data_IF_240534181670
#
_entry.id   IF_240534181670
#
_cell.length_a   1.000
_cell.length_b   1.000
_cell.length_c   1.000
_cell.angle_alpha   90.00
_cell.angle_beta   90.00
_cell.angle_gamma   90.00
#
_symmetry.space_group_name_H-M   'P 1'
#
loop_
_entity.id
_entity.type
_entity.pdbx_description
1 polymer ?
#
# COMPACT_ATOMS: atom_id res chain seq x y z
N UNK A 1 -1.96 -12.50 22.94
CA UNK A 1 -1.94 -12.87 21.17
C UNK A 1 -0.96 -11.97 19.65
N UNK A 2 0.03 -11.79 19.70
CA UNK A 2 1.41 -10.99 19.25
C UNK A 2 1.14 -11.13 18.06
N UNK A 3 0.29 -10.06 17.35
CA UNK A 3 -0.80 -9.95 16.05
C UNK A 3 0.94 -9.34 15.19
N UNK A 4 2.09 -9.96 15.34
CA UNK A 4 2.79 -9.44 14.40
C UNK A 4 2.30 -9.75 13.04
N UNK A 5 2.33 -8.44 12.30
CA UNK A 5 1.65 -8.45 10.64
C UNK A 5 2.95 -9.30 9.59
N UNK A 6 4.05 -9.54 10.82
CA UNK A 6 4.98 -9.93 9.94
C UNK A 6 5.42 -11.51 9.96
N UNK A 7 5.73 -12.30 8.46
CA UNK A 7 5.86 -13.67 8.85
C UNK A 7 7.15 -13.62 8.94
N UNK A 8 7.79 -15.46 9.46
CA UNK A 8 9.18 -15.68 9.49
C UNK A 8 9.82 -15.75 8.23
N UNK A 9 9.30 -15.51 7.08
CA UNK A 9 9.54 -16.15 5.84
C UNK A 9 10.80 -15.03 5.16
N UNK A 10 11.90 -15.42 4.77
CA UNK A 10 13.08 -14.58 4.58
C UNK A 10 12.59 -13.69 3.37
N UNK A 11 12.39 -14.25 2.23
CA UNK A 11 11.96 -13.29 0.88
C UNK A 11 10.58 -12.55 1.26
N UNK A 12 10.88 -11.49 1.12
CA UNK A 12 9.87 -10.20 1.42
C UNK A 12 10.02 -9.07 0.34
N UNK A 13 9.51 -8.46 -0.40
CA UNK A 13 9.26 -7.41 -1.44
C UNK A 13 8.23 -7.02 -0.82
N UNK A 14 8.59 -5.23 -1.59
CA UNK A 14 7.72 -4.21 -1.65
C UNK A 14 7.93 -3.41 -2.47
N UNK A 15 6.30 -3.44 -2.94
CA UNK A 15 6.03 -2.87 -4.39
C UNK A 15 5.23 -1.28 -4.19
N UNK A 16 5.26 -0.77 -4.83
CA UNK A 16 5.03 1.26 -5.17
C UNK A 16 3.82 0.93 -5.86
N UNK A 17 2.39 1.15 -6.21
CA UNK A 17 2.15 1.21 -7.01
C UNK A 17 0.94 2.78 -6.77
N UNK A 18 0.56 3.55 -8.30
CA UNK A 18 -0.21 5.01 -8.19
C UNK A 18 -1.79 4.30 -8.35
N UNK A 19 -2.54 4.75 -7.47
CA UNK A 19 -3.67 5.08 -7.89
C UNK A 19 -4.51 6.07 -8.09
N UNK A 20 -5.18 6.39 -9.21
CA UNK A 20 -6.33 7.11 -8.69
C UNK A 20 -7.67 7.20 -7.86
N UNK A 21 -7.40 8.01 -6.83
CA UNK A 21 -8.71 7.77 -6.18
C UNK A 21 -9.71 8.82 -6.66
N UNK A 22 -10.77 8.76 -6.24
CA UNK A 22 -12.05 9.93 -6.92
C UNK A 22 -13.03 9.87 -5.73
N UNK A 23 -13.17 10.98 -4.71
CA UNK A 23 -13.91 10.71 -3.14
C UNK A 23 -14.71 11.86 -3.50
N UNK A 24 -16.08 12.12 -3.42
CA UNK A 24 -16.99 13.28 -3.52
C UNK A 24 -16.76 13.87 -5.09
N UNK A 25 -16.36 15.26 -5.34
CA UNK A 25 -15.81 15.76 -6.44
C UNK A 25 -14.16 16.14 -6.37
N UNK A 26 -13.35 15.57 -6.01
CA UNK A 26 -12.13 15.50 -5.68
C UNK A 26 -11.05 14.11 -6.88
N UNK A 27 -10.51 14.26 -7.39
CA UNK A 27 -9.78 13.33 -7.68
C UNK A 27 -7.87 13.61 -7.13
N UNK A 28 -7.73 12.18 -6.61
CA UNK A 28 -6.28 12.60 -5.60
C UNK A 28 -5.40 11.11 -6.50
N UNK A 29 -4.36 11.58 -6.49
CA UNK A 29 -3.37 10.53 -6.99
C UNK A 29 -3.08 9.94 -5.53
N UNK A 30 -3.17 8.63 -4.94
CA UNK A 30 -2.45 7.77 -4.04
C UNK A 30 -1.38 6.86 -4.14
N UNK A 31 -0.13 6.92 -3.49
CA UNK A 31 1.16 6.15 -3.54
C UNK A 31 0.19 5.03 -2.52
N UNK A 32 0.64 3.97 -3.17
CA UNK A 32 0.42 2.59 -1.88
C UNK A 32 1.72 1.63 -1.78
N UNK A 33 2.09 1.87 -1.20
CA UNK A 33 2.95 0.73 -0.88
C UNK A 33 2.37 -0.47 0.04
N UNK A 34 2.87 -1.97 -1.16
CA UNK A 34 2.54 -3.02 -0.41
C UNK A 34 3.54 -3.79 -0.02
N UNK A 35 3.07 -4.62 1.41
CA UNK A 35 4.32 -5.53 1.31
C UNK A 35 4.28 -6.97 1.19
N UNK A 36 4.90 -7.64 0.90
CA UNK A 36 4.30 -9.05 0.21
C UNK A 36 5.47 -10.12 0.43
N UNK A 37 5.14 -11.33 1.02
CA UNK A 37 5.71 -12.39 1.30
C UNK A 37 5.44 -13.57 0.10
N UNK A 38 6.69 -13.78 -0.88
CA UNK A 38 5.57 -14.52 -1.75
C UNK A 38 5.01 -15.98 -1.21
N UNK A 39 5.39 -16.58 -0.52
CA UNK A 39 4.65 -17.85 0.37
C UNK A 39 3.33 -17.30 0.51
N UNK A 40 2.99 -16.19 1.73
CA UNK A 40 1.88 -15.92 2.67
C UNK A 40 1.34 -15.21 1.77
N UNK A 41 1.73 -14.27 0.75
CA UNK A 41 0.64 -12.85 -0.10
C UNK A 41 1.09 -12.11 0.62
N UNK A 42 0.08 -10.89 0.83
CA UNK A 42 -0.04 -9.53 1.58
C UNK A 42 -0.13 -9.18 2.88
N UNK A 43 1.07 -8.65 3.24
CA UNK A 43 1.00 -8.49 4.69
C UNK A 43 0.55 -7.47 5.33
N UNK A 44 0.76 -6.26 4.46
CA UNK A 44 -0.30 -4.98 4.95
C UNK A 44 0.53 -3.61 3.52
N UNK A 45 -0.42 -3.31 3.75
CA UNK A 45 0.07 -1.76 3.19
C UNK A 45 0.27 -0.25 3.68
N UNK A 46 0.83 0.49 2.97
CA UNK A 46 0.80 1.64 3.58
C UNK A 46 0.16 2.53 2.15
N UNK A 47 -0.56 3.67 2.29
CA UNK A 47 -0.97 4.29 1.65
C UNK A 47 -0.89 6.11 1.79
N UNK A 48 -0.07 6.94 0.62
CA UNK A 48 -0.10 8.34 1.19
C UNK A 48 -0.72 9.12 -0.16
N UNK A 49 -0.97 10.51 0.23
CA UNK A 49 -1.51 11.11 -1.10
C UNK A 49 0.02 11.49 -2.00
N UNK A 50 -0.12 11.22 -3.09
CA UNK A 50 1.31 11.90 -3.91
C UNK A 50 0.78 12.97 -4.54
N UNK A 51 0.00 13.19 -4.87
CA UNK A 51 -0.39 14.80 -5.32
C UNK A 51 -1.37 14.82 -4.97
N UNK A 52 -2.19 16.33 -4.22
CA UNK A 52 -3.62 16.42 -4.02
C UNK A 52 -4.18 17.15 -5.82
N UNK A 53 -5.19 16.79 -6.69
CA UNK A 53 -4.94 17.05 -8.01
C UNK A 53 -5.42 18.59 -7.68
N UNK A 54 -4.39 19.77 -8.41
CA UNK A 54 -4.82 21.09 -8.18
C UNK A 54 -6.20 21.27 -9.09
N UNK A 55 -6.54 22.23 -8.52
CA UNK A 55 -8.45 22.56 -8.17
C UNK A 55 -8.57 22.91 -9.74
#
# INVERSE_FOLDING_TARGET
MNLSLWCEHEEKTSKYSTVKYCFEDKEVLLRVQTWICPICGVHGSNTEVAQAADA
#
